data_IF_540937444354
#
_entry.id   IF_540937444354
#
_cell.length_a   1.000
_cell.length_b   1.000
_cell.length_c   1.000
_cell.angle_alpha   90.00
_cell.angle_beta   90.00
_cell.angle_gamma   90.00
#
_symmetry.space_group_name_H-M   'P 1'
#
loop_
_entity.id
_entity.type
_entity.pdbx_description
1 polymer ?
#
# COMPACT_ATOMS: atom_id res chain seq x y z
N UNK A 1 -11.56 9.68 -6.80
CA UNK A 1 -10.65 9.08 -5.88
C UNK A 1 -9.20 9.30 -5.68
N UNK A 2 -8.38 9.29 -4.20
CA UNK A 2 -7.65 9.55 -3.85
C UNK A 2 -6.48 8.03 -3.23
N UNK A 3 -5.88 7.37 -3.97
CA UNK A 3 -5.27 6.16 -3.75
C UNK A 3 -3.72 5.62 -3.62
N UNK A 4 -3.57 5.27 -2.47
CA UNK A 4 -2.59 5.17 -2.04
C UNK A 4 -1.78 3.75 -2.59
N UNK A 5 -0.76 4.07 -3.33
CA UNK A 5 -0.07 2.70 -4.20
C UNK A 5 0.89 2.25 -3.89
N UNK A 6 1.27 1.28 -2.60
CA UNK A 6 2.40 0.72 -1.52
C UNK A 6 3.29 -0.16 -2.84
N UNK A 7 4.75 0.41 -3.11
CA UNK A 7 5.60 -0.26 -3.82
C UNK A 7 5.78 0.66 -5.54
N UNK A 8 4.94 1.44 -5.44
CA UNK A 8 4.56 2.36 -6.98
C UNK A 8 5.73 2.12 -7.38
N UNK A 9 6.99 2.65 -6.93
CA UNK A 9 8.15 2.77 -8.09
C UNK A 9 8.91 1.28 -8.49
N UNK A 10 8.10 0.29 -8.05
CA UNK A 10 8.17 -1.39 -8.39
C UNK A 10 8.40 -1.81 -10.08
N UNK A 11 8.27 -2.86 -10.09
CA UNK A 11 7.31 -3.48 -11.67
C UNK A 11 6.39 -3.53 -11.58
N UNK A 12 5.33 -3.81 -11.01
CA UNK A 12 3.98 -3.44 -11.60
C UNK A 12 3.54 -1.88 -11.01
N UNK A 13 4.03 -1.44 -9.80
CA UNK A 13 3.12 -0.41 -9.14
C UNK A 13 2.92 0.94 -10.38
N UNK A 14 3.98 1.22 -11.23
CA UNK A 14 4.32 2.13 -12.42
C UNK A 14 3.02 1.97 -13.30
N UNK A 15 3.07 0.44 -13.67
CA UNK A 15 2.14 0.64 -14.70
C UNK A 15 0.55 0.78 -14.05
N UNK A 16 0.06 0.30 -13.01
CA UNK A 16 -1.16 0.82 -11.95
C UNK A 16 -1.25 2.32 -11.86
N UNK A 17 0.24 2.75 -11.44
CA UNK A 17 -0.17 4.36 -11.31
C UNK A 17 -0.81 4.99 -12.59
N UNK A 18 0.08 4.40 -13.87
CA UNK A 18 -0.33 5.37 -14.96
C UNK A 18 -1.60 4.76 -15.53
N UNK A 19 -2.29 3.54 -15.35
CA UNK A 19 -3.69 3.69 -15.32
C UNK A 19 -4.64 4.18 -14.46
N UNK A 20 -4.42 4.41 -12.96
CA UNK A 20 -5.17 4.71 -12.12
C UNK A 20 -5.45 6.47 -12.18
N UNK A 21 -4.01 6.98 -12.92
CA UNK A 21 -3.77 7.92 -13.35
C UNK A 21 -4.51 8.72 -14.31
N UNK A 22 -4.88 7.88 -15.63
CA UNK A 22 -5.58 7.85 -16.77
C UNK A 22 -6.73 7.71 -16.58
N UNK A 23 -7.00 6.78 -15.55
CA UNK A 23 -8.68 6.81 -15.23
C UNK A 23 -9.05 8.27 -13.85
N UNK A 24 -8.46 9.21 -14.06
CA UNK A 24 -8.52 10.11 -13.36
C UNK A 24 -8.48 10.27 -11.93
N UNK A 25 -7.86 9.66 -11.10
CA UNK A 25 -7.74 9.22 -9.94
C UNK A 25 -6.46 10.15 -9.65
N UNK A 26 -6.40 10.37 -8.44
CA UNK A 26 -5.55 10.76 -7.74
C UNK A 26 -4.47 10.22 -6.82
N UNK A 27 -3.41 9.79 -7.60
CA UNK A 27 -2.43 8.74 -7.20
C UNK A 27 -1.44 9.08 -6.36
N UNK A 28 -0.86 8.62 -5.05
CA UNK A 28 0.13 8.25 -4.09
C UNK A 28 0.85 7.41 -3.97
N UNK A 29 2.12 7.28 -4.18
CA UNK A 29 2.86 6.64 -4.16
C UNK A 29 4.01 6.60 -2.74
N UNK A 30 3.78 5.70 -1.69
CA UNK A 30 4.58 4.48 -0.84
C UNK A 30 5.79 3.56 -1.21
N UNK A 31 6.73 4.37 -1.32
CA UNK A 31 7.95 3.35 -1.76
C UNK A 31 9.36 3.69 -1.06
N UNK A 32 10.39 2.57 -0.50
CA UNK A 32 11.32 2.91 0.34
C UNK A 32 12.20 2.61 -0.60
N UNK A 33 11.94 2.46 -1.96
CA UNK A 33 13.49 2.18 -2.54
C UNK A 33 14.21 1.56 -2.70
N UNK A 34 14.11 0.58 -1.84
CA UNK A 34 15.17 -0.73 -1.27
C UNK A 34 15.19 -2.00 -2.74
N UNK A 35 14.68 -1.93 -3.62
CA UNK A 35 14.60 -2.68 -4.97
C UNK A 35 13.95 -1.45 -6.39
N UNK A 36 13.77 -0.10 -5.98
CA UNK A 36 12.65 0.00 -7.17
C UNK A 36 14.07 1.19 -7.39
N UNK A 37 13.55 2.42 -8.53
CA UNK A 37 14.18 3.46 -8.49
C UNK A 37 13.71 4.90 -8.85
N UNK A 38 14.18 5.91 -8.17
CA UNK A 38 13.89 7.41 -7.88
C UNK A 38 13.10 7.54 -9.53
N UNK A 39 13.43 7.54 -10.23
CA UNK A 39 13.26 7.83 -11.66
C UNK A 39 12.17 7.41 -12.51
N UNK A 40 11.62 6.33 -11.76
CA UNK A 40 10.24 5.77 -12.38
C UNK A 40 9.36 6.60 -11.94
N UNK A 41 9.07 7.44 -11.02
CA UNK A 41 8.52 8.68 -10.85
C UNK A 41 8.30 9.63 -12.05
N UNK A 42 9.25 10.24 -12.68
CA UNK A 42 9.44 10.54 -13.42
C UNK A 42 9.03 10.21 -14.91
N UNK A 43 9.30 8.25 -15.27
CA UNK A 43 8.79 7.85 -16.14
C UNK A 43 6.58 7.43 -16.56
N UNK A 44 6.71 7.56 -14.88
CA UNK A 44 4.73 7.70 -14.66
C UNK A 44 4.81 9.30 -15.37
N UNK A 45 4.75 9.79 -14.31
CA UNK A 45 4.78 11.53 -14.78
C UNK A 45 4.55 11.82 -16.54
N UNK A 46 5.75 11.51 -17.16
CA UNK A 46 5.89 11.28 -18.57
C UNK A 46 4.82 10.39 -19.34
N UNK A 47 4.44 9.64 -18.97
CA UNK A 47 3.59 8.50 -19.34
C UNK A 47 2.10 9.50 -19.27
N UNK A 48 1.65 9.28 -18.20
CA UNK A 48 0.34 9.31 -17.51
C UNK A 48 -0.08 11.34 -18.22
N UNK A 49 1.04 12.17 -18.29
CA UNK A 49 1.11 13.50 -18.00
C UNK A 49 0.24 14.19 -17.09
N UNK A 50 0.68 13.26 -16.22
CA UNK A 50 0.36 13.71 -14.71
C UNK A 50 1.07 13.19 -13.81
N UNK A 51 1.65 14.06 -12.58
CA UNK A 51 2.39 13.71 -11.54
C UNK A 51 1.85 13.07 -10.53
N UNK A 52 2.31 11.65 -9.75
CA UNK A 52 1.63 11.00 -8.61
C UNK A 52 2.12 11.99 -7.43
N UNK A 53 1.89 11.88 -6.28
CA UNK A 53 2.36 12.16 -5.34
C UNK A 53 3.73 11.40 -4.75
N UNK A 54 4.80 11.45 -4.06
CA UNK A 54 5.55 10.65 -3.47
C UNK A 54 6.10 10.43 -2.37
N UNK A 55 6.44 9.64 -1.94
CA UNK A 55 6.58 9.17 -0.08
C UNK A 55 7.28 8.40 -0.38
N UNK A 56 8.90 8.82 -0.03
CA UNK A 56 10.08 7.82 0.77
C UNK A 56 9.63 7.28 1.74
N UNK A 57 8.95 5.96 1.88
CA UNK A 57 9.27 5.61 3.82
C UNK A 57 8.45 3.92 3.49
N UNK A 58 9.29 3.01 4.71
CA UNK A 58 9.03 1.61 4.80
C UNK A 58 7.35 1.77 5.03
N UNK A 59 6.67 0.95 4.42
CA UNK A 59 5.00 0.66 4.72
C UNK A 59 5.35 0.01 5.91
N UNK A 60 6.34 -0.62 6.48
CA UNK A 60 6.33 -0.91 7.95
C UNK A 60 6.11 0.08 8.86
N UNK A 61 6.71 1.74 8.80
CA UNK A 61 6.77 2.40 9.50
C UNK A 61 5.07 3.06 9.74
N UNK A 62 4.50 2.84 10.83
CA UNK A 62 3.04 2.42 11.21
C UNK A 62 3.41 4.61 11.53
N UNK A 63 3.99 5.11 11.75
CA UNK A 63 3.73 6.75 11.87
C UNK A 63 3.90 7.31 10.84
N UNK A 64 4.63 6.84 9.91
CA UNK A 64 4.72 6.73 8.46
C UNK A 64 3.56 7.02 7.35
N UNK A 65 3.27 5.66 7.49
CA UNK A 65 1.51 5.24 7.44
C UNK A 65 0.28 6.05 7.68
N UNK A 66 0.71 6.15 9.13
CA UNK A 66 -0.65 7.40 9.40
C UNK A 66 -0.90 8.24 9.22
N UNK A 67 0.49 9.10 9.13
CA UNK A 67 0.57 10.49 8.53
C UNK A 67 -0.02 10.89 6.91
N UNK A 68 0.34 10.00 6.25
CA UNK A 68 -0.30 9.29 5.22
C UNK A 68 -1.84 8.82 4.80
N UNK A 69 -2.13 7.60 5.47
CA UNK A 69 -3.75 8.00 5.45
C UNK A 69 -4.68 8.36 6.71
N UNK A 70 -3.82 9.10 7.49
CA UNK A 70 -4.80 9.11 9.14
C UNK A 70 -5.37 7.78 9.43
N UNK A 71 -5.07 6.85 9.19
CA UNK A 71 -4.99 5.45 9.68
C UNK A 71 -4.17 5.22 10.84
N UNK A 72 -4.86 4.46 11.70
CA UNK A 72 -3.83 3.83 12.58
C UNK A 72 -4.55 2.43 13.55
N UNK A 73 -2.77 1.64 12.83
CA UNK A 73 -3.67 -0.06 13.75
C UNK A 73 -4.73 0.51 15.03
N UNK A 74 -5.68 -0.32 14.70
CA UNK A 74 -6.37 -0.34 16.58
C UNK A 74 -6.45 -1.38 17.32
N UNK A 75 -5.99 -2.85 16.53
CA UNK A 75 -5.42 -3.75 17.17
C UNK A 75 -4.18 -4.31 17.27
N UNK A 76 -3.77 -4.74 17.74
CA UNK A 76 -2.18 -5.50 18.36
C UNK A 76 -2.04 -6.40 18.26
N UNK A 77 -0.82 -7.46 18.22
CA UNK A 77 -0.45 -8.62 18.47
C UNK A 77 -1.41 -9.79 19.36
N UNK A 78 -1.76 -9.13 19.99
CA UNK A 78 -2.77 -9.51 21.38
C UNK A 78 -3.54 -9.74 20.94
N UNK A 79 -4.80 -9.09 20.14
CA UNK A 79 -5.76 -8.99 19.40
C UNK A 79 -5.47 -10.46 18.57
N UNK A 80 -4.67 -10.14 17.86
CA UNK A 80 -4.28 -11.20 16.49
C UNK A 80 -4.01 -12.57 16.54
N UNK A 81 -3.45 -12.32 18.09
CA UNK A 81 -3.43 -14.33 18.65
C UNK A 81 -4.33 -14.25 19.32
N UNK A 82 -5.03 -13.86 19.83
CA UNK A 82 -6.71 -14.23 20.75
C UNK A 82 -7.18 -14.30 19.39
N UNK A 83 -7.88 -13.10 18.41
CA UNK A 83 -8.56 -13.49 17.70
C UNK A 83 -8.25 -14.77 16.59
N UNK A 84 -7.47 -15.31 16.46
CA UNK A 84 -6.57 -16.14 15.50
C UNK A 84 -7.22 -17.66 16.69
N UNK A 85 -6.41 -17.74 17.72
CA UNK A 85 -7.16 -18.43 18.86
C UNK A 85 -8.66 -19.01 18.73
N UNK A 86 -9.24 -18.13 18.90
CA UNK A 86 -10.71 -17.89 18.73
C UNK A 86 -11.47 -18.66 17.72
N UNK A 87 -10.64 -18.21 16.70
CA UNK A 87 -11.64 -18.73 15.46
C UNK A 87 -10.71 -20.03 15.45
N UNK A 88 -9.43 -20.65 15.50
CA UNK A 88 -9.27 -22.37 16.03
C UNK A 88 -9.81 -22.83 16.65
N UNK A 89 -10.44 -22.68 17.73
CA UNK A 89 -11.22 -23.41 19.11
C UNK A 89 -12.56 -23.81 18.35
N UNK A 90 -13.08 -22.69 18.22
CA UNK A 90 -14.45 -22.52 17.28
C UNK A 90 -14.52 -23.47 15.78
N UNK A 91 -13.78 -23.39 15.32
CA UNK A 91 -13.59 -24.14 13.68
C UNK A 91 -13.01 -24.96 14.16
N UNK A 92 -12.72 -26.28 14.27
CA UNK A 92 -11.43 -27.54 14.59
C UNK A 92 -11.41 -28.75 13.33
N UNK A 93 -12.32 -28.35 12.18
CA UNK A 93 -11.95 -29.00 11.30
C UNK A 93 -11.36 -27.81 10.05
N UNK A 94 -11.37 -26.42 10.69
CA UNK A 94 -10.85 -25.54 10.10
C UNK A 94 -12.05 -25.01 8.78
N UNK A 95 -11.53 -24.63 7.65
CA UNK A 95 -13.20 -24.08 6.70
C UNK A 95 -13.29 -25.39 6.17
N UNK A 96 -14.51 -25.52 6.37
CA UNK A 96 -15.41 -26.92 6.24
C UNK A 96 -15.26 -27.28 4.82
N UNK A 97 -14.81 -28.32 3.97
CA UNK A 97 -15.16 -28.88 3.03
C UNK A 97 -16.09 -28.90 2.13
#
# INVERSE_FOLDING_TARGET
MRILVTGGAGYIGPHTCVALLDAGHAVAILDNLSNSRIDVIERITRIAQRAPDFYNADVRDSAAVARLLGWQARFGLEDMCRDAWRWQSMNPQGYGA
#
